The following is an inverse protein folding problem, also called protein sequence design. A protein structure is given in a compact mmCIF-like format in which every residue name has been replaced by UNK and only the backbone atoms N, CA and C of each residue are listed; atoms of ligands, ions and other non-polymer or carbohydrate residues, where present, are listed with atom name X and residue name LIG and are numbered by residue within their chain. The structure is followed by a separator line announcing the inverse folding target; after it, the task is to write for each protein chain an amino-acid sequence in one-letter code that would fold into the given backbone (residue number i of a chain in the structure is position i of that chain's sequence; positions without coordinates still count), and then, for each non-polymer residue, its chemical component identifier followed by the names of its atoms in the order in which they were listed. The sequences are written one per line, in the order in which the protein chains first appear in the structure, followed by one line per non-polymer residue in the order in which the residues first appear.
data_IF_919527675598
#
_entry.id   IF_919527675598
#
_cell.length_a   1.000
_cell.length_b   1.000
_cell.length_c   1.000
_cell.angle_alpha   90.00
_cell.angle_beta   90.00
_cell.angle_gamma   90.00
#
_symmetry.space_group_name_H-M   'P 1'
#
loop_
_entity.id
_entity.type
_entity.pdbx_description
1 polymer ?
#
# COMPACT_ATOMS: atom_id res chain seq x y z
N UNK A 1 26.99 8.45 56.46
CA UNK A 1 25.96 6.82 56.26
C UNK A 1 25.28 7.77 54.99
N UNK A 2 24.89 7.38 53.64
CA UNK A 2 23.99 6.78 52.45
C UNK A 2 24.09 8.82 51.83
N UNK A 3 23.91 8.30 50.23
CA UNK A 3 23.79 7.38 49.42
C UNK A 3 23.27 7.88 48.06
N UNK A 4 23.58 7.99 47.08
CA UNK A 4 23.75 8.67 45.45
C UNK A 4 22.25 9.52 45.03
N UNK A 5 22.34 9.93 43.93
CA UNK A 5 21.50 10.98 43.36
C UNK A 5 20.87 10.63 41.99
N UNK A 6 19.44 10.92 41.73
CA UNK A 6 19.16 10.80 40.46
C UNK A 6 18.82 12.12 40.31
N UNK A 7 19.28 12.93 39.16
CA UNK A 7 18.39 13.82 38.42
C UNK A 7 17.52 12.95 37.50
N UNK A 8 16.47 13.48 37.51
CA UNK A 8 15.75 13.40 35.92
C UNK A 8 16.21 14.45 34.67
N UNK A 9 16.76 14.26 33.90
CA UNK A 9 17.14 14.77 32.65
C UNK A 9 16.50 14.52 31.25
N UNK A 10 15.62 15.45 30.88
CA UNK A 10 14.68 15.74 29.96
C UNK A 10 14.69 15.17 28.59
N UNK A 11 14.01 13.63 27.49
CA UNK A 11 14.33 13.48 26.57
C UNK A 11 13.48 14.06 25.72
N UNK A 12 13.83 15.31 25.09
CA UNK A 12 13.31 15.61 23.91
C UNK A 12 13.46 15.25 22.53
N UNK A 13 12.26 14.47 22.21
CA UNK A 13 13.06 14.33 20.89
C UNK A 13 13.40 15.00 19.82
N UNK A 14 14.11 15.42 19.26
CA UNK A 14 14.38 16.22 18.09
C UNK A 14 14.33 15.21 17.01
N UNK A 15 13.12 15.26 16.09
CA UNK A 15 13.06 14.63 15.08
C UNK A 15 13.64 15.30 13.70
N UNK A 16 14.46 15.12 13.53
CA UNK A 16 15.36 15.66 12.35
C UNK A 16 14.58 15.28 11.11
N UNK A 17 13.93 16.20 10.32
CA UNK A 17 12.99 16.30 8.75
C UNK A 17 14.22 17.08 8.39
N UNK A 18 15.51 16.06 7.45
CA UNK A 18 15.95 16.88 6.27
C UNK A 18 14.73 16.81 5.30
N UNK A 19 14.37 17.60 4.75
CA UNK A 19 13.75 18.26 3.73
C UNK A 19 15.13 18.72 2.53
N UNK A 20 15.31 18.53 1.79
CA UNK A 20 16.17 18.24 0.46
C UNK A 20 15.81 19.84 -0.09
N UNK A 21 16.12 20.96 0.08
CA UNK A 21 16.66 21.72 -0.98
C UNK A 21 18.08 22.62 -0.95
N UNK A 22 18.52 22.47 -2.55
CA UNK A 22 19.49 22.72 -3.35
C UNK A 22 20.24 23.92 -2.77
N UNK A 23 22.09 24.12 -3.25
CA UNK A 23 22.59 24.81 -3.07
C UNK A 23 23.16 25.99 -2.20
N UNK A 24 24.38 25.39 -1.78
CA UNK A 24 25.47 26.21 -1.30
C UNK A 24 26.55 25.09 -0.80
N UNK A 25 27.96 25.52 -1.04
CA UNK A 25 29.17 25.07 -0.87
C UNK A 25 29.44 25.26 0.93
N UNK A 26 29.97 24.62 1.09
CA UNK A 26 31.18 24.44 2.44
C UNK A 26 31.97 23.96 1.55
N UNK A 27 32.92 24.75 1.40
CA UNK A 27 34.47 24.24 1.24
C UNK A 27 34.67 23.81 2.91
N UNK A 28 34.64 22.40 3.22
CA UNK A 28 35.61 21.83 4.19
C UNK A 28 37.33 21.81 3.55
N UNK A 29 38.39 21.99 3.55
CA UNK A 29 39.66 21.52 3.79
C UNK A 29 39.59 20.28 4.03
N UNK A 30 39.74 19.25 3.65
CA UNK A 30 40.14 18.04 3.80
C UNK A 30 41.46 17.55 3.07
N UNK A 31 42.73 17.72 4.33
CA UNK A 31 43.56 17.18 3.62
C UNK A 31 43.96 15.60 3.13
N UNK A 32 44.64 15.60 1.56
CA UNK A 32 45.10 14.47 1.14
C UNK A 32 45.62 13.35 2.28
N UNK A 33 45.12 12.22 2.27
CA UNK A 33 45.82 11.10 3.16
C UNK A 33 45.59 10.12 2.29
N UNK A 34 46.47 9.92 1.45
CA UNK A 34 46.67 8.84 1.14
C UNK A 34 46.41 7.69 1.10
N UNK A 35 45.45 7.05 1.73
CA UNK A 35 45.38 5.31 2.56
C UNK A 35 43.75 5.23 1.68
N UNK A 36 43.90 4.20 0.99
CA UNK A 36 42.56 3.17 0.92
C UNK A 36 42.15 3.11 2.49
N UNK A 37 41.65 3.50 2.97
CA UNK A 37 40.73 3.15 4.30
C UNK A 37 39.87 1.91 3.30
N UNK A 38 40.59 0.49 3.18
CA UNK A 38 39.56 -0.63 3.24
C UNK A 38 38.34 -0.47 4.63
N UNK A 39 37.11 -0.44 4.17
CA UNK A 39 35.72 -0.46 4.69
C UNK A 39 36.05 -1.04 5.84
N UNK A 40 36.22 -0.87 6.89
CA UNK A 40 36.39 -1.14 8.26
C UNK A 40 34.61 -1.99 8.78
N UNK A 41 34.00 -3.12 8.21
CA UNK A 41 32.53 -3.14 9.17
C UNK A 41 32.26 -4.26 8.14
N UNK A 42 31.30 -5.27 8.71
CA UNK A 42 30.69 -6.35 8.89
C UNK A 42 29.67 -5.86 7.61
N UNK A 43 29.42 -6.72 6.30
CA UNK A 43 28.93 -6.57 5.59
C UNK A 43 27.17 -6.28 5.42
N UNK A 44 26.52 -5.51 5.55
CA UNK A 44 24.47 -5.55 5.58
C UNK A 44 24.14 -6.26 4.56
N UNK A 45 24.19 -7.70 4.71
CA UNK A 45 23.89 -8.50 3.73
C UNK A 45 22.42 -8.90 3.56
N UNK A 46 21.87 -8.36 5.11
CA UNK A 46 20.41 -8.70 5.25
C UNK A 46 18.98 -7.85 4.17
N UNK A 47 18.32 -8.34 4.40
CA UNK A 47 16.94 -7.19 3.91
C UNK A 47 16.37 -5.93 4.84
N UNK A 48 17.58 -5.43 5.12
CA UNK A 48 17.13 -4.20 6.47
C UNK A 48 16.64 -2.94 5.30
N UNK A 49 14.92 -2.62 6.15
CA UNK A 49 14.04 -2.11 5.29
C UNK A 49 13.19 -2.25 4.66
N UNK A 50 13.03 -3.93 4.04
CA UNK A 50 12.14 -4.71 3.30
C UNK A 50 10.67 -5.09 3.90
N UNK A 51 10.60 -5.10 5.40
CA UNK A 51 9.77 -5.26 6.43
C UNK A 51 9.10 -3.84 6.24
N UNK A 52 9.22 -2.91 6.59
CA UNK A 52 8.33 -1.73 6.62
C UNK A 52 7.41 -1.53 4.98
N UNK A 53 8.14 -1.99 4.01
CA UNK A 53 8.00 -1.49 2.26
C UNK A 53 7.25 -2.26 2.01
N UNK A 54 7.24 -3.87 2.48
CA UNK A 54 6.48 -5.01 2.56
C UNK A 54 4.91 -5.05 3.18
N UNK A 55 5.25 -4.18 4.45
CA UNK A 55 4.12 -3.77 5.18
C UNK A 55 3.21 -2.95 4.44
N UNK A 56 3.86 -1.82 3.98
CA UNK A 56 3.07 -0.46 2.97
C UNK A 56 2.19 -1.19 1.48
N UNK A 57 3.15 -2.36 1.08
CA UNK A 57 2.79 -2.65 -0.18
C UNK A 57 1.54 -3.56 0.54
N UNK A 58 1.09 -4.24 1.19
CA UNK A 58 0.46 -5.30 1.43
C UNK A 58 -0.97 -4.45 1.58
N UNK A 59 -0.53 -3.77 2.79
CA UNK A 59 -1.77 -2.22 3.02
C UNK A 59 -2.42 -1.65 1.86
N UNK A 60 -1.82 -1.17 0.82
CA UNK A 60 -1.94 -0.48 -0.21
C UNK A 60 -2.80 -1.80 -0.97
N UNK A 61 -2.45 -3.29 -1.46
CA UNK A 61 -3.07 -3.98 -1.96
C UNK A 61 -4.47 -4.42 -1.59
N UNK A 62 -4.80 -4.04 -0.02
CA UNK A 62 -6.11 -4.50 0.65
C UNK A 62 -6.86 -3.33 0.27
N UNK A 63 -6.33 -1.96 0.29
CA UNK A 63 -7.18 -0.85 -0.13
C UNK A 63 -7.47 -0.91 -1.50
N UNK A 64 -6.64 -1.28 -2.40
CA UNK A 64 -7.37 -1.36 -3.51
C UNK A 64 -8.47 -2.38 -3.97
N UNK A 65 -8.41 -3.87 -4.11
CA UNK A 65 -9.04 -4.83 -3.68
C UNK A 65 -10.26 -4.54 -3.07
N UNK A 66 -10.65 -3.79 -2.08
CA UNK A 66 -11.70 -3.26 -1.90
C UNK A 66 -12.62 -2.23 -2.81
N UNK A 67 -11.54 -1.21 -3.19
CA UNK A 67 -12.48 -0.27 -3.95
C UNK A 67 -12.46 -1.03 -5.61
N UNK A 68 -11.73 -1.89 -5.82
CA UNK A 68 -12.09 -2.81 -7.54
C UNK A 68 -13.08 -3.56 -7.19
N UNK A 69 -13.76 -4.16 -6.19
CA UNK A 69 -14.84 -4.49 -5.86
C UNK A 69 -16.09 -4.06 -5.64
N UNK A 70 -16.06 -2.91 -4.91
CA UNK A 70 -16.83 -1.79 -4.57
C UNK A 70 -17.27 -1.05 -6.47
N UNK A 71 -16.11 -0.60 -6.87
CA UNK A 71 -16.46 -0.37 -8.10
C UNK A 71 -17.14 -1.35 -9.81
N UNK A 72 -17.12 -2.46 -9.68
CA UNK A 72 -17.53 -3.61 -9.47
C UNK A 72 -19.05 -3.80 -9.48
N UNK A 73 -19.38 -3.77 -8.41
CA UNK A 73 -20.53 -3.65 -7.44
C UNK A 73 -21.61 -3.00 -7.93
N UNK A 74 -21.06 -1.39 -8.08
CA UNK A 74 -21.73 -0.41 -8.30
C UNK A 74 -22.65 -0.24 -9.40
N UNK A 75 -23.89 0.19 -9.45
CA UNK A 75 -24.41 -0.09 -10.71
C UNK A 75 -24.48 0.98 -11.22
N UNK A 76 -24.64 1.16 -12.71
CA UNK A 76 -24.90 2.55 -13.39
C UNK A 76 -25.70 3.48 -12.97
N UNK A 77 -25.89 4.89 -13.28
CA UNK A 77 -26.59 5.60 -12.39
C UNK A 77 -28.08 6.02 -13.35
N UNK A 78 -28.82 5.98 -12.85
CA UNK A 78 -30.02 5.73 -13.74
C UNK A 78 -30.63 7.07 -13.06
N UNK A 79 -31.23 8.13 -14.56
CA UNK A 79 -31.80 9.50 -14.25
C UNK A 79 -32.97 9.44 -15.87
N UNK A 80 -33.10 8.22 -16.34
CA UNK A 80 -33.65 8.15 -17.42
C UNK A 80 -35.69 9.02 -17.10
N UNK A 81 -36.18 9.71 -15.96
CA UNK A 81 -36.96 10.14 -15.62
C UNK A 81 -36.96 11.60 -15.35
N UNK A 82 -36.08 12.14 -15.38
CA UNK A 82 -35.42 13.55 -15.35
C UNK A 82 -34.96 13.93 -16.53
N UNK A 83 -36.23 15.43 -16.60
CA UNK A 83 -35.51 15.74 -17.56
C UNK A 83 -34.33 16.35 -17.53
N UNK A 84 -33.17 16.25 -17.95
CA UNK A 84 -32.04 16.55 -17.97
C UNK A 84 -31.46 17.78 -19.16
N UNK A 85 -31.73 18.01 -20.15
CA UNK A 85 -31.89 18.63 -21.54
C UNK A 85 -30.88 18.07 -21.93
N UNK A 86 -30.20 18.93 -22.97
CA UNK A 86 -29.48 17.83 -24.22
C UNK A 86 -28.00 18.17 -23.73
N UNK A 87 -27.88 18.84 -23.28
CA UNK A 87 -26.52 18.65 -22.18
C UNK A 87 -26.21 18.27 -21.32
N UNK A 88 -26.84 18.13 -20.12
CA UNK A 88 -27.16 17.06 -19.22
C UNK A 88 -27.66 15.41 -19.92
N UNK A 89 -27.81 15.00 -20.69
CA UNK A 89 -28.16 14.00 -21.31
C UNK A 89 -26.50 13.71 -21.48
N UNK A 90 -25.82 14.51 -22.53
CA UNK A 90 -24.84 14.09 -22.91
C UNK A 90 -23.56 13.96 -21.81
N UNK A 91 -23.71 14.80 -20.74
CA UNK A 91 -23.20 14.40 -19.27
C UNK A 91 -23.45 13.51 -19.11
N UNK A 92 -24.27 12.50 -18.54
CA UNK A 92 -24.98 11.18 -18.52
C UNK A 92 -24.48 10.21 -19.09
N UNK A 93 -24.04 10.57 -20.10
CA UNK A 93 -24.16 9.30 -21.09
C UNK A 93 -22.41 9.25 -21.29
N UNK A 94 -21.49 10.40 -20.48
CA UNK A 94 -20.36 10.06 -20.22
C UNK A 94 -19.34 9.85 -18.95
N UNK A 95 -20.76 10.22 -17.74
CA UNK A 95 -20.43 9.61 -16.33
C UNK A 95 -20.66 8.27 -17.00
N UNK A 96 -21.49 7.14 -17.36
CA UNK A 96 -22.29 6.07 -17.82
C UNK A 96 -20.32 5.22 -17.98
N UNK A 97 -19.54 5.81 -19.42
CA UNK A 97 -18.32 5.77 -20.19
C UNK A 97 -17.58 5.79 -18.93
N UNK A 98 -17.60 6.85 -17.67
CA UNK A 98 -16.63 6.95 -16.58
C UNK A 98 -17.03 5.48 -16.08
N UNK A 99 -17.83 5.21 -15.68
CA UNK A 99 -18.52 4.12 -14.57
C UNK A 99 -18.07 2.38 -15.25
N UNK A 100 -18.23 2.84 -16.44
CA UNK A 100 -17.68 1.40 -17.16
C UNK A 100 -16.21 1.27 -17.43
N UNK A 101 -15.22 2.55 -17.60
CA UNK A 101 -13.86 2.52 -17.34
C UNK A 101 -13.70 2.28 -16.07
N UNK A 102 -14.26 2.66 -14.94
CA UNK A 102 -13.71 2.32 -13.51
C UNK A 102 -13.55 0.95 -13.44
N UNK A 103 -14.32 0.12 -14.12
CA UNK A 103 -15.30 -1.33 -13.98
C UNK A 103 -13.47 -2.52 -14.45
N UNK A 104 -13.74 -1.75 -15.87
CA UNK A 104 -12.54 -1.94 -16.07
C UNK A 104 -11.39 -2.37 -15.80
N UNK A 105 -10.82 -0.59 -15.20
CA UNK A 105 -9.76 -0.37 -14.55
C UNK A 105 -9.60 -1.33 -13.06
N UNK A 106 -10.66 -1.61 -12.32
CA UNK A 106 -10.98 -2.46 -11.36
C UNK A 106 -10.70 -4.00 -11.73
N UNK A 107 -10.84 -4.52 -12.66
CA UNK A 107 -10.70 -5.61 -13.41
C UNK A 107 -8.86 -5.89 -13.41
N UNK A 108 -8.82 -4.84 -14.05
CA UNK A 108 -7.00 -4.99 -14.58
C UNK A 108 -6.40 -4.71 -13.15
N UNK A 109 -6.94 -4.48 -11.95
CA UNK A 109 -6.21 -4.46 -10.94
C UNK A 109 -6.21 -5.97 -10.36
N UNK A 110 -7.42 -6.00 -10.33
CA UNK A 110 -7.60 -7.69 -9.82
C UNK A 110 -6.70 -8.79 -10.99
N UNK A 111 -7.17 -8.51 -12.22
CA UNK A 111 -6.42 -10.07 -12.94
C UNK A 111 -5.44 -9.44 -13.42
N UNK A 112 -4.54 -8.03 -12.99
CA UNK A 112 -3.22 -8.05 -13.71
C UNK A 112 -2.10 -7.42 -12.62
N UNK A 113 -2.88 -6.20 -12.35
CA UNK A 113 -1.81 -5.60 -11.21
C UNK A 113 -1.57 -6.44 -10.06
N UNK A 114 -2.51 -7.15 -9.22
CA UNK A 114 -2.17 -7.24 -8.42
C UNK A 114 -1.75 -8.65 -7.72
N UNK A 115 -1.70 -9.56 -9.22
CA UNK A 115 -0.63 -11.16 -9.37
C UNK A 115 0.62 -10.36 -9.83
N UNK A 116 1.00 -9.47 -10.36
CA UNK A 116 2.35 -9.03 -10.12
C UNK A 116 3.06 -8.21 -9.11
N UNK A 117 2.49 -7.51 -7.90
CA UNK A 117 2.75 -7.41 -7.01
C UNK A 117 3.10 -8.61 -6.21
N UNK A 118 1.92 -9.52 -6.59
CA UNK A 118 2.25 -10.74 -5.48
C UNK A 118 3.32 -11.41 -5.74
N UNK A 119 3.60 -11.35 -7.06
CA UNK A 119 5.01 -11.89 -7.26
C UNK A 119 6.44 -11.55 -7.03
N UNK A 120 6.25 -10.19 -6.65
CA UNK A 120 7.16 -9.68 -6.35
C UNK A 120 7.28 -10.03 -4.73
N UNK A 121 5.98 -9.85 -4.15
CA UNK A 121 6.44 -11.04 -2.72
C UNK A 121 6.93 -12.16 -2.56
N UNK A 122 6.18 -13.28 -3.73
CA UNK A 122 6.71 -14.30 -3.71
C UNK A 122 8.52 -14.23 -4.24
N UNK A 123 8.95 -13.48 -4.72
CA UNK A 123 10.37 -13.42 -5.04
C UNK A 123 10.96 -13.41 -3.96
N UNK A 124 11.12 -12.45 -3.14
CA UNK A 124 11.49 -12.38 -1.54
C UNK A 124 11.44 -13.62 -0.60
N UNK A 125 10.05 -14.15 -0.94
CA UNK A 125 10.42 -15.59 -0.21
C UNK A 125 11.34 -16.65 -0.86
N UNK A 126 11.03 -16.51 -1.84
CA UNK A 126 11.83 -17.64 -2.89
C UNK A 126 13.67 -17.22 -2.46
N UNK A 127 13.75 -16.12 -2.73
CA UNK A 127 15.03 -15.64 -2.30
C UNK A 127 15.45 -15.55 -0.56
N UNK A 128 14.80 -15.71 0.32
CA UNK A 128 14.97 -15.71 1.68
C UNK A 128 15.28 -17.72 1.78
N UNK A 129 14.32 -18.07 0.96
CA UNK A 129 14.31 -20.18 0.41
C UNK A 129 15.82 -20.19 -0.21
N UNK A 130 16.30 -19.22 -1.18
CA UNK A 130 17.64 -19.75 -1.55
C UNK A 130 18.75 -19.33 -0.25
N UNK A 131 18.34 -18.18 0.06
CA UNK A 131 19.43 -18.30 1.17
C UNK A 131 19.33 -19.04 2.37
N UNK A 132 18.42 -19.32 2.80
CA UNK A 132 18.04 -19.93 4.02
C UNK A 132 19.30 -21.72 3.37
N UNK A 133 19.10 -22.33 2.65
CA UNK A 133 19.69 -23.38 1.34
C UNK A 133 20.80 -23.01 1.05
N UNK A 134 21.58 -22.05 1.29
CA UNK A 134 23.28 -22.01 1.15
C UNK A 134 23.88 -21.62 2.27
N UNK A 135 23.23 -21.21 3.38
CA UNK A 135 23.66 -20.37 4.31
C UNK A 135 24.82 -21.36 4.99
N UNK A 136 24.68 -23.02 5.04
CA UNK A 136 25.59 -23.81 5.95
C UNK A 136 26.87 -24.21 4.63
N UNK A 137 26.74 -24.30 3.14
CA UNK A 137 27.42 -23.92 2.56
C UNK A 137 28.06 -23.13 2.65
N UNK A 138 27.83 -21.92 2.41
CA UNK A 138 28.69 -20.11 2.32
C UNK A 138 29.72 -20.45 3.63
N UNK A 139 28.97 -20.83 4.83
CA UNK A 139 29.35 -20.76 6.21
C UNK A 139 31.34 -21.75 6.03
N UNK A 140 30.17 -23.02 5.76
CA UNK A 140 31.78 -24.59 5.05
C UNK A 140 32.73 -23.77 3.78
N UNK A 141 32.46 -22.90 3.32
CA UNK A 141 33.36 -22.42 2.55
C UNK A 141 34.71 -21.53 2.77
N UNK A 142 33.84 -20.98 3.79
CA UNK A 142 34.96 -19.56 4.87
C UNK A 142 35.60 -20.48 5.40
N UNK A 143 35.24 -21.73 6.69
CA UNK A 143 35.56 -22.57 7.66
C UNK A 143 37.16 -23.16 6.63
N UNK A 144 36.59 -23.49 5.25
CA UNK A 144 37.78 -24.33 4.64
C UNK A 144 38.91 -23.76 3.65
N UNK A 145 38.58 -21.97 3.93
CA UNK A 145 39.14 -21.07 3.01
C UNK A 145 39.24 -20.90 1.77
N UNK A 146 37.94 -22.10 0.98
CA UNK A 146 37.98 -21.75 0.00
C UNK A 146 37.37 -20.66 -0.40
N UNK A 147 37.82 -19.65 -0.98
CA UNK A 147 37.66 -18.33 -1.68
C UNK A 147 36.89 -18.29 -3.38
N UNK A 148 36.72 -19.32 -3.57
CA UNK A 148 36.35 -20.03 -4.92
C UNK A 148 35.04 -19.91 -5.40
N UNK A 149 35.27 -21.08 -3.92
CA UNK A 149 33.10 -21.86 -3.80
C UNK A 149 32.74 -20.73 -3.16
N UNK A 150 33.26 -19.74 -2.04
CA UNK A 150 32.56 -18.60 -1.84
C UNK A 150 31.82 -17.52 -2.41
N UNK A 151 33.07 -16.65 -3.52
CA UNK A 151 33.03 -16.28 -4.33
C UNK A 151 31.57 -16.76 -5.88
N UNK A 152 31.13 -17.89 -5.77
CA UNK A 152 30.73 -18.82 -6.62
C UNK A 152 29.41 -18.74 -5.86
N UNK A 153 28.68 -19.29 -4.76
CA UNK A 153 27.89 -19.09 -4.09
C UNK A 153 27.57 -17.27 -3.71
N UNK A 154 28.41 -16.39 -3.63
CA UNK A 154 27.62 -15.05 -3.28
C UNK A 154 27.63 -14.43 -4.68
N UNK A 155 27.85 -15.00 -5.88
CA UNK A 155 27.87 -14.49 -7.27
C UNK A 155 26.50 -15.10 -7.55
N UNK A 156 25.73 -15.92 -7.26
CA UNK A 156 24.56 -16.79 -7.56
C UNK A 156 23.43 -15.82 -6.70
N UNK A 157 23.76 -15.83 -5.50
CA UNK A 157 22.77 -14.63 -5.02
C UNK A 157 22.95 -13.07 -5.60
N UNK A 158 23.91 -12.59 -6.12
CA UNK A 158 24.01 -11.79 -6.52
C UNK A 158 22.93 -11.45 -7.54
N UNK A 159 22.74 -12.81 -8.49
CA UNK A 159 22.37 -12.94 -9.71
C UNK A 159 20.48 -12.73 -9.25
N UNK A 160 20.53 -13.44 -8.03
CA UNK A 160 18.68 -13.62 -7.74
C UNK A 160 18.84 -11.97 -7.21
N UNK A 161 19.35 -11.50 -6.74
CA UNK A 161 19.16 -9.94 -6.28
C UNK A 161 18.71 -9.05 -7.48
N UNK A 162 19.63 -9.09 -8.62
CA UNK A 162 19.23 -8.35 -9.71
C UNK A 162 18.49 -8.42 -10.47
N UNK A 163 17.70 -9.91 -10.72
CA UNK A 163 16.77 -10.39 -11.39
C UNK A 163 15.84 -9.82 -10.54
N UNK A 164 15.54 -10.25 -9.18
CA UNK A 164 14.44 -9.32 -8.10
C UNK A 164 14.06 -8.15 -8.27
N UNK A 165 15.43 -7.22 -8.28
CA UNK A 165 15.17 -5.78 -8.18
C UNK A 165 14.54 -5.32 -9.93
N UNK A 166 15.10 -5.92 -11.22
CA UNK A 166 14.83 -5.41 -12.43
C UNK A 166 12.80 -5.88 -12.65
N UNK A 167 12.57 -7.18 -12.08
CA UNK A 167 11.61 -7.40 -12.10
C UNK A 167 10.41 -6.35 -11.67
N UNK A 168 11.14 -5.94 -10.10
CA UNK A 168 10.04 -4.95 -9.06
C UNK A 168 10.11 -3.85 -10.08
N UNK A 169 11.25 -3.10 -11.17
CA UNK A 169 10.79 -2.10 -12.10
C UNK A 169 10.27 -2.05 -12.67
N UNK A 170 9.59 -3.66 -13.14
CA UNK A 170 8.51 -3.63 -14.96
C UNK A 170 7.66 -3.47 -13.78
N UNK A 171 7.48 -3.61 -12.96
CA UNK A 171 5.93 -3.91 -11.73
C UNK A 171 5.64 -2.12 -11.59
N UNK A 172 6.68 -1.50 -11.17
CA UNK A 172 6.77 0.15 -10.92
C UNK A 172 6.16 0.72 -12.15
N UNK A 173 6.99 0.10 -13.68
CA UNK A 173 6.74 1.07 -14.65
C UNK A 173 5.24 0.41 -14.98
N UNK A 174 4.48 -0.70 -14.78
CA UNK A 174 3.05 -0.88 -15.20
C UNK A 174 2.55 -0.18 -14.33
N UNK A 175 2.31 -0.12 -13.15
CA UNK A 175 1.81 0.66 -12.30
C UNK A 175 1.55 2.07 -12.89
N UNK A 176 2.82 2.36 -12.75
CA UNK A 176 2.60 4.02 -13.97
C UNK A 176 1.62 4.40 -14.75
N UNK A 177 1.82 3.16 -15.76
CA UNK A 177 1.12 3.34 -16.76
C UNK A 177 -0.88 3.06 -16.29
N UNK A 178 -1.00 2.49 -14.97
CA UNK A 178 -2.13 2.05 -14.85
C UNK A 178 -2.40 3.55 -14.34
N UNK A 179 -1.78 3.89 -13.24
CA UNK A 179 -1.58 5.68 -12.67
C UNK A 179 -2.53 6.19 -13.42
N UNK A 180 -1.45 6.36 -14.45
CA UNK A 180 -2.10 7.36 -15.96
C UNK A 180 -4.13 7.32 -16.21
N UNK A 181 -3.81 5.34 -16.60
CA UNK A 181 -5.75 5.47 -17.05
C UNK A 181 -6.33 5.72 -15.99
N UNK A 182 -6.11 5.84 -14.52
CA UNK A 182 -7.06 6.16 -13.58
C UNK A 182 -6.87 8.06 -12.95
N UNK A 183 -5.72 8.27 -13.20
CA UNK A 183 -5.86 9.63 -13.23
C UNK A 183 -7.13 10.34 -14.40
N UNK A 184 -6.95 9.91 -15.86
CA UNK A 184 -7.26 10.74 -16.92
C UNK A 184 -9.19 9.88 -16.65
N UNK A 185 -9.38 8.56 -16.34
CA UNK A 185 -10.76 8.57 -15.55
C UNK A 185 -11.48 9.70 -14.74
N UNK A 186 -10.41 9.22 -13.04
CA UNK A 186 -10.79 10.11 -12.68
C UNK A 186 -10.97 11.68 -12.84
N UNK A 187 -10.24 12.23 -13.30
CA UNK A 187 -10.19 13.69 -13.65
C UNK A 187 -11.43 14.12 -14.68
N UNK A 188 -12.10 13.04 -15.44
CA UNK A 188 -13.09 13.34 -16.43
C UNK A 188 -14.24 12.95 -15.82
N UNK A 189 -14.46 12.06 -14.94
CA UNK A 189 -15.74 11.81 -14.24
C UNK A 189 -15.88 12.75 -13.10
N UNK A 190 -14.80 13.50 -12.29
CA UNK A 190 -14.81 14.62 -11.54
C UNK A 190 -15.75 15.88 -12.07
N UNK A 191 -15.03 15.83 -13.42
CA UNK A 191 -15.54 16.81 -14.35
C UNK A 191 -17.12 17.17 -15.10
N UNK A 192 -17.16 15.83 -15.06
CA UNK A 192 -18.55 15.71 -15.37
C UNK A 192 -19.63 15.79 -14.51
N UNK A 193 -19.53 15.11 -13.59
CA UNK A 193 -20.57 14.96 -12.61
C UNK A 193 -20.14 16.38 -11.83
N UNK A 194 -19.69 17.32 -11.42
CA UNK A 194 -19.35 18.26 -10.24
C UNK A 194 -18.67 19.90 -11.23
N UNK A 195 -18.00 19.35 -12.49
CA UNK A 195 -17.65 20.56 -13.40
C UNK A 195 -16.21 20.60 -12.59
N UNK A 196 -15.11 21.54 -13.21
CA UNK A 196 -13.82 21.62 -12.99
C UNK A 196 -13.17 21.96 -11.70
N UNK A 197 -14.74 22.98 -11.60
CA UNK A 197 -14.48 23.79 -10.07
C UNK A 197 -15.41 23.07 -9.14
N UNK A 198 -15.51 21.94 -9.22
CA UNK A 198 -17.26 21.29 -8.22
C UNK A 198 -18.47 22.08 -7.99
N UNK A 199 -18.40 22.98 -9.18
CA UNK A 199 -19.74 24.23 -8.56
C UNK A 199 -20.80 23.92 -10.03
N UNK A 200 -20.64 23.12 -11.03
CA UNK A 200 -21.06 22.71 -12.58
C UNK A 200 -21.71 21.06 -12.85
N UNK A 201 -21.20 20.65 -14.25
CA UNK A 201 -22.05 19.58 -14.01
C UNK A 201 -23.26 18.56 -13.86
N UNK A 202 -22.98 17.67 -14.02
CA UNK A 202 -24.84 16.84 -14.01
C UNK A 202 -24.98 17.25 -12.47
N UNK A 203 -24.35 17.71 -11.44
CA UNK A 203 -25.16 17.81 -10.33
C UNK A 203 -25.45 19.25 -10.16
N UNK A 204 -24.70 20.24 -11.21
CA UNK A 204 -25.44 21.68 -11.23
C UNK A 204 -26.90 21.73 -11.49
N UNK A 205 -27.13 20.81 -12.95
CA UNK A 205 -28.05 20.39 -13.53
C UNK A 205 -29.76 19.99 -12.80
N UNK A 206 -29.02 18.81 -11.51
CA UNK A 206 -29.94 18.37 -10.90
C UNK A 206 -30.03 19.48 -9.69
N UNK A 207 -28.90 20.34 -9.27
CA UNK A 207 -29.45 21.21 -7.98
C UNK A 207 -30.43 22.32 -8.95
N UNK A 208 -30.87 22.78 -10.50
CA UNK A 208 -31.19 23.86 -10.65
C UNK A 208 -33.11 23.14 -10.29
N UNK A 209 -33.14 21.95 -10.81
CA UNK A 209 -34.40 20.83 -10.40
C UNK A 209 -34.33 20.48 -8.66
N UNK A 210 -33.83 21.14 -7.62
CA UNK A 210 -33.71 20.34 -6.56
C UNK A 210 -33.08 21.58 -5.10
N UNK A 211 -33.05 21.91 -5.06
CA UNK A 211 -32.47 22.98 -4.13
C UNK A 211 -31.95 22.29 -3.20
N UNK A 212 -32.37 21.07 -2.58
CA UNK A 212 -31.69 19.89 -1.31
C UNK A 212 -30.69 19.48 -1.97
N UNK A 213 -30.14 19.39 -2.99
CA UNK A 213 -28.54 19.06 -3.49
C UNK A 213 -27.50 19.20 -3.07
N UNK A 214 -27.15 20.30 -3.38
CA UNK A 214 -25.88 21.45 -2.47
C UNK A 214 -25.15 21.12 -1.10
N UNK A 215 -26.30 20.88 -0.58
CA UNK A 215 -26.63 20.65 0.92
C UNK A 215 -25.87 19.20 1.27
N UNK A 216 -26.38 18.32 0.49
CA UNK A 216 -26.81 16.90 0.55
C UNK A 216 -25.50 16.14 -0.10
N UNK A 217 -24.66 16.97 -0.96
CA UNK A 217 -23.31 16.76 -1.61
C UNK A 217 -22.30 17.07 -0.54
N UNK A 218 -22.61 18.84 -0.10
CA UNK A 218 -21.40 19.14 1.42
C UNK A 218 -21.35 18.03 2.82
N UNK A 219 -22.45 17.60 2.64
CA UNK A 219 -23.01 17.17 4.13
C UNK A 219 -21.96 15.42 3.64
N UNK A 220 -21.74 15.01 2.22
CA UNK A 220 -21.59 13.49 2.21
C UNK A 220 -20.04 14.03 1.81
N UNK A 221 -19.66 15.03 1.33
CA UNK A 221 -18.05 14.96 1.02
C UNK A 221 -17.08 15.59 2.95
N UNK A 222 -18.19 16.21 3.52
CA UNK A 222 -17.80 16.27 4.56
C UNK A 222 -17.64 14.85 5.41
N UNK A 223 -18.58 14.00 5.38
CA UNK A 223 -18.60 12.64 6.30
C UNK A 223 -17.53 11.98 5.29
N UNK A 224 -17.38 11.27 4.33
CA UNK A 224 -16.21 11.13 3.16
C UNK A 224 -15.01 11.54 3.91
N UNK A 225 -14.38 12.87 3.76
CA UNK A 225 -13.07 13.05 4.57
C UNK A 225 -12.96 12.49 5.63
N UNK A 226 -13.89 12.65 6.59
CA UNK A 226 -13.96 11.92 8.05
C UNK A 226 -13.71 10.43 7.95
N UNK A 227 -14.59 9.83 7.39
CA UNK A 227 -13.94 8.24 6.79
C UNK A 227 -13.23 7.89 6.34
N UNK A 228 -12.68 8.74 5.40
CA UNK A 228 -10.92 8.84 5.02
C UNK A 228 -9.79 8.75 5.97
N UNK A 229 -10.00 9.53 6.51
CA UNK A 229 -9.37 9.53 7.77
C UNK A 229 -9.53 8.90 8.86
N UNK A 230 -10.31 7.81 9.44
CA UNK A 230 -10.69 7.12 10.04
C UNK A 230 -9.76 5.86 9.36
N UNK A 231 -10.21 5.49 8.42
CA UNK A 231 -9.64 4.49 7.52
C UNK A 231 -7.89 4.79 7.01
N UNK A 232 -7.22 5.95 7.09
CA UNK A 232 -6.15 5.84 6.84
C UNK A 232 -5.23 5.88 8.07
N UNK A 233 -5.68 6.19 9.63
CA UNK A 233 -5.75 5.54 10.82
C UNK A 233 -5.35 4.07 11.17
N UNK A 234 -6.11 3.22 10.62
CA UNK A 234 -6.68 1.98 10.65
C UNK A 234 -5.13 1.33 9.96
N UNK A 235 -4.73 1.70 8.76
CA UNK A 235 -4.03 1.42 8.00
C UNK A 235 -2.54 1.80 7.99
N UNK A 236 -2.36 2.97 8.96
CA UNK A 236 -1.40 3.51 9.54
C UNK A 236 -0.98 2.41 10.64
N UNK A 237 -1.75 1.96 11.66
CA UNK A 237 -1.92 0.92 12.30
C UNK A 237 -1.43 -0.54 12.18
N UNK A 238 -2.05 -0.83 11.04
CA UNK A 238 -1.54 -2.09 10.52
C UNK A 238 0.03 -1.94 9.54
N UNK A 239 0.35 -1.29 9.71
CA UNK A 239 1.64 -1.20 8.49
C UNK A 239 2.81 -0.95 10.33
N UNK A 240 2.68 -0.45 11.00
CA UNK A 240 3.24 -0.64 12.27
C UNK A 240 3.17 -1.71 13.78
N UNK A 241 2.28 -1.94 13.28
CA UNK A 241 1.77 -3.36 14.65
C UNK A 241 2.19 -4.82 13.76
N UNK A 242 2.45 -4.65 12.00
CA UNK A 242 2.76 -6.15 11.43
C UNK A 242 1.24 -6.47 10.41
N UNK A 243 1.60 -6.94 9.27
CA UNK A 243 -0.02 -6.99 8.73
C UNK A 243 -0.56 -8.17 9.02
N UNK A 244 -1.51 -7.95 9.06
CA UNK A 244 -2.94 -9.11 9.83
C UNK A 244 -3.86 -8.07 10.38
N UNK A 245 -3.90 -6.68 10.32
CA UNK A 245 -4.70 -6.05 11.54
C UNK A 245 -6.01 -5.66 11.20
N UNK A 246 -6.20 -5.24 9.59
CA UNK A 246 -7.23 -4.74 9.24
C UNK A 246 -8.25 -5.72 8.35
N UNK A 247 -9.54 -5.88 8.71
CA UNK A 247 -10.50 -6.38 7.66
C UNK A 247 -11.51 -5.39 7.02
N UNK A 248 -11.37 -5.62 6.15
CA UNK A 248 -12.78 -4.82 5.08
C UNK A 248 -14.01 -5.65 4.46
N UNK A 249 -15.15 -5.25 4.47
CA UNK A 249 -15.91 -5.84 4.24
C UNK A 249 -16.84 -4.44 3.46
N UNK A 250 -17.26 -5.25 2.03
CA UNK A 250 -18.26 -4.28 1.39
C UNK A 250 -19.74 -4.72 1.50
N UNK A 251 -20.76 -3.54 1.98
CA UNK A 251 -21.86 -3.74 2.28
C UNK A 251 -22.99 -2.63 0.79
N UNK A 252 -23.67 -3.26 0.16
CA UNK A 252 -24.24 -2.45 -0.17
C UNK A 252 -25.51 -2.17 0.14
N UNK A 253 -25.77 -0.46 0.39
CA UNK A 253 -27.08 0.17 1.38
C UNK A 253 -28.02 0.70 0.34
N UNK A 254 -29.18 0.69 -0.16
CA UNK A 254 -29.96 1.40 -0.49
C UNK A 254 -29.11 1.91 -2.13
N UNK A 255 -28.71 1.24 -3.28
CA UNK A 255 -28.36 1.85 -3.90
C UNK A 255 -26.81 1.89 -3.90
N UNK A 256 -26.29 2.54 -2.85
CA UNK A 256 -24.95 3.13 -2.96
C UNK A 256 -24.11 1.59 -2.27
N UNK A 257 -22.88 1.57 -2.74
CA UNK A 257 -21.81 0.61 -1.75
C UNK A 257 -21.18 1.33 -0.79
N UNK A 258 -21.42 0.97 0.18
CA UNK A 258 -21.02 1.40 1.70
C UNK A 258 -19.92 0.48 2.04
N UNK A 259 -18.56 0.86 2.50
CA UNK A 259 -17.57 0.20 3.23
C UNK A 259 -17.38 -0.05 4.51
N UNK A 260 -17.72 -1.45 5.09
CA UNK A 260 -17.89 -1.67 6.74
C UNK A 260 -16.48 -2.41 7.12
N UNK A 261 -15.79 -1.47 8.38
CA UNK A 261 -14.62 -2.66 8.37
C UNK A 261 -14.82 -3.13 9.83
N UNK A 262 -14.80 -4.31 9.85
CA UNK A 262 -15.19 -5.25 10.78
C UNK A 262 -14.43 -6.26 11.60
N UNK A 263 -14.45 -5.74 13.28
CA UNK A 263 -13.68 -6.59 14.03
C UNK A 263 -14.07 -7.82 14.63
N UNK A 264 -13.07 -8.74 14.51
CA UNK A 264 -13.06 -10.15 14.49
C UNK A 264 -14.34 -11.04 14.01
N UNK A 265 -13.90 -12.08 14.42
CA UNK A 265 -14.83 -13.58 13.50
C UNK A 265 -16.13 -13.09 12.45
N UNK A 266 -16.03 -13.70 11.50
CA UNK A 266 -17.07 -13.00 10.13
C UNK A 266 -18.04 -13.95 10.83
N UNK A 267 -19.40 -13.14 11.29
CA UNK A 267 -20.71 -13.07 10.86
C UNK A 267 -21.08 -12.13 10.12
N UNK A 268 -21.72 -12.93 9.05
CA UNK A 268 -22.75 -12.44 7.97
C UNK A 268 -23.85 -11.39 8.78
N UNK A 269 -23.39 -10.34 8.50
CA UNK A 269 -24.96 -9.47 9.30
C UNK A 269 -25.72 -9.47 8.26
N UNK A 270 -26.73 -9.91 8.03
CA UNK A 270 -27.89 -9.87 7.13
C UNK A 270 -28.51 -8.48 7.63
N UNK A 271 -28.84 -7.60 7.40
CA UNK A 271 -29.62 -6.50 8.50
C UNK A 271 -30.30 -6.13 7.17
N UNK A 272 -31.73 -6.62 6.89
CA UNK A 272 -32.92 -5.94 6.49
C UNK A 272 -32.65 -6.03 4.88
N UNK A 273 -32.66 -7.37 4.32
CA UNK A 273 -32.29 -7.23 2.68
C UNK A 273 -31.44 -6.85 1.92
N UNK A 274 -30.17 -6.65 2.13
CA UNK A 274 -29.35 -5.98 1.76
C UNK A 274 -28.05 -6.86 1.61
N UNK A 275 -27.44 -7.42 0.44
CA UNK A 275 -26.36 -9.01 0.58
C UNK A 275 -25.04 -7.98 0.75
N UNK A 276 -24.99 -7.97 1.54
CA UNK A 276 -22.98 -8.18 2.16
C UNK A 276 -22.23 -9.22 1.58
N UNK A 277 -21.45 -8.59 1.05
CA UNK A 277 -20.52 -9.40 -0.13
C UNK A 277 -19.68 -10.74 1.40
N UNK A 278 -19.71 -11.50 1.16
CA UNK A 278 -19.59 -12.45 2.34
C UNK A 278 -17.68 -12.22 3.45
N UNK A 279 -18.07 -11.91 4.63
CA UNK A 279 -16.82 -10.98 5.42
C UNK A 279 -15.61 -12.27 5.34
N UNK A 280 -14.61 -12.48 4.68
CA UNK A 280 -14.06 -13.56 4.75
C UNK A 280 -12.64 -12.83 5.73
N UNK A 281 -12.77 -13.42 7.21
CA UNK A 281 -12.00 -13.14 7.96
C UNK A 281 -10.50 -13.71 7.65
N UNK A 282 -9.63 -12.39 8.09
CA UNK A 282 -8.05 -13.07 8.32
C UNK A 282 -7.62 -12.48 10.27
N UNK A 283 -7.83 -13.50 10.65
CA UNK A 283 -7.62 -13.76 11.87
C UNK A 283 -6.72 -12.47 12.49
N UNK A 284 -7.10 -11.85 13.94
CA UNK A 284 -6.50 -11.09 14.52
C UNK A 284 -5.57 -11.68 15.64
N UNK A 285 -4.06 -11.86 15.56
CA UNK A 285 -3.59 -12.38 16.68
C UNK A 285 -2.64 -11.24 17.24
N UNK A 286 -3.33 -10.77 18.12
CA UNK A 286 -2.69 -10.16 19.29
C UNK A 286 -3.18 -8.67 20.04
N UNK A 287 -3.22 -8.26 21.57
CA UNK A 287 -3.43 -7.20 21.94
C UNK A 287 -3.56 -5.66 21.41
N UNK A 288 -2.98 -5.64 20.43
CA UNK A 288 -3.03 -4.29 20.05
C UNK A 288 -4.26 -3.41 19.15
N UNK A 289 -4.78 -4.29 19.35
CA UNK A 289 -6.19 -3.59 18.78
C UNK A 289 -6.94 -2.70 19.18
N UNK A 290 -7.16 -1.92 20.05
CA UNK A 290 -7.95 -1.37 21.07
C UNK A 290 -8.03 -0.06 20.13
N UNK A 291 -6.85 0.98 19.69
CA UNK A 291 -6.83 2.31 18.86
C UNK A 291 -7.54 1.93 17.78
N UNK A 292 -7.48 0.71 16.61
CA UNK A 292 -7.55 0.37 15.53
C UNK A 292 -8.98 0.05 15.68
N UNK A 293 -9.46 -0.60 16.22
CA UNK A 293 -11.39 -0.86 16.82
C UNK A 293 -11.66 0.36 16.76
N UNK A 294 -11.61 1.38 17.99
CA UNK A 294 -11.90 2.78 17.87
C UNK A 294 -11.76 3.52 16.43
N UNK A 295 -11.07 3.48 15.54
CA UNK A 295 -11.18 4.01 14.50
C UNK A 295 -12.24 3.22 13.49
N UNK A 296 -12.13 2.11 13.46
CA UNK A 296 -12.84 1.17 12.68
C UNK A 296 -14.79 1.42 13.14
N UNK A 297 -14.51 1.46 14.32
CA UNK A 297 -16.12 1.53 14.92
C UNK A 297 -16.69 3.37 14.53
N UNK A 298 -16.05 4.06 14.19
CA UNK A 298 -15.88 5.46 13.76
C UNK A 298 -16.45 5.86 12.39
N UNK A 299 -15.40 4.41 11.37
CA UNK A 299 -15.46 4.28 10.03
C UNK A 299 -16.79 3.85 9.53
N UNK A 300 -17.18 2.74 10.61
CA UNK A 300 -18.63 2.02 10.68
C UNK A 300 -19.85 3.11 10.63
N UNK A 301 -19.82 3.79 11.90
CA UNK A 301 -20.97 4.72 11.84
C UNK A 301 -21.15 5.56 10.99
N UNK A 302 -19.99 6.31 10.16
CA UNK A 302 -19.91 7.08 9.11
C UNK A 302 -20.43 6.38 7.84
N UNK A 303 -20.05 5.22 7.41
CA UNK A 303 -20.37 4.31 6.26
C UNK A 303 -22.27 3.96 7.03
N UNK A 304 -22.43 3.38 7.75
CA UNK A 304 -24.09 3.63 8.28
C UNK A 304 -24.95 5.19 7.97
N UNK A 305 -24.25 6.08 8.35
CA UNK A 305 -24.65 7.53 8.06
C UNK A 305 -24.91 7.73 6.49
N UNK A 306 -23.64 7.49 5.75
CA UNK A 306 -24.18 7.57 4.18
C UNK A 306 -25.55 6.37 3.79
N UNK A 307 -25.36 5.22 4.31
CA UNK A 307 -26.54 4.73 3.81
C UNK A 307 -27.58 4.79 4.34
N UNK A 308 -27.77 5.62 5.26
CA UNK A 308 -29.45 6.04 5.54
C UNK A 308 -29.60 7.51 4.90
N UNK A 309 -28.49 8.01 4.61
CA UNK A 309 -28.57 9.30 3.45
C UNK A 309 -29.47 8.81 2.71
N UNK A 310 -28.55 7.71 2.13
CA UNK A 310 -29.27 6.73 0.66
C UNK A 310 -30.62 6.34 0.72
N UNK A 311 -30.96 5.86 1.81
CA UNK A 311 -32.34 5.50 2.00
C UNK A 311 -33.53 6.61 1.92
N UNK A 312 -33.00 7.64 2.37
CA UNK A 312 -34.20 8.81 2.72
C UNK A 312 -34.00 9.68 1.62
N UNK A 313 -33.25 9.22 0.33
CA UNK A 313 -32.73 10.06 -0.55
C UNK A 313 -33.76 10.04 -1.74
N UNK A 314 -34.47 11.24 -2.36
CA UNK A 314 -35.23 10.89 -3.61
C UNK A 314 -34.66 10.46 -4.66
N UNK A 315 -34.70 10.40 -6.17
CA UNK A 315 -33.75 9.64 -6.77
C UNK A 315 -32.61 10.52 -7.62
N UNK A 316 -32.68 11.71 -7.64
CA UNK A 316 -32.07 12.92 -7.59
C UNK A 316 -30.93 12.98 -6.81
N UNK A 317 -31.39 12.97 -5.44
CA UNK A 317 -29.99 12.58 -4.26
C UNK A 317 -29.62 11.49 -4.20
N UNK A 318 -30.66 10.70 -4.66
CA UNK A 318 -29.62 9.27 -5.05
C UNK A 318 -28.29 8.97 -5.86
N UNK A 319 -28.72 9.90 -7.22
CA UNK A 319 -28.24 9.69 -8.04
C UNK A 319 -26.98 10.68 -7.64
N UNK A 320 -26.62 11.85 -6.92
CA UNK A 320 -25.91 12.52 -6.57
C UNK A 320 -25.32 11.87 -5.49
N UNK A 321 -25.87 10.92 -4.43
CA UNK A 321 -24.93 10.24 -3.66
C UNK A 321 -23.97 9.30 -4.31
N UNK A 322 -24.53 8.44 -5.16
CA UNK A 322 -23.93 7.25 -5.70
C UNK A 322 -22.56 7.77 -7.20
N UNK A 323 -22.83 9.47 -7.74
CA UNK A 323 -21.94 9.86 -8.35
C UNK A 323 -20.89 10.54 -7.47
N UNK A 324 -21.10 10.98 -6.35
CA UNK A 324 -20.49 11.68 -5.39
C UNK A 324 -19.56 10.45 -4.58
N UNK A 325 -19.96 9.21 -3.88
CA UNK A 325 -19.45 7.70 -3.84
C UNK A 325 -18.19 7.55 -4.88
N UNK A 326 -18.68 7.30 -6.26
CA UNK A 326 -17.96 6.87 -7.33
C UNK A 326 -16.74 7.71 -7.78
N UNK A 327 -16.92 8.88 -7.60
CA UNK A 327 -15.91 10.05 -7.91
C UNK A 327 -14.87 10.37 -6.87
N UNK A 328 -15.25 10.13 -5.63
CA UNK A 328 -14.15 10.12 -4.24
C UNK A 328 -13.38 8.30 -4.34
N UNK A 329 -14.30 7.64 -4.93
CA UNK A 329 -13.69 6.46 -4.48
C UNK A 329 -12.64 6.03 -5.15
N UNK A 330 -12.57 6.90 -7.00
CA UNK A 330 -12.11 7.00 -8.21
C UNK A 330 -10.31 7.80 -7.53
N UNK A 331 -10.46 8.79 -7.20
CA UNK A 331 -9.57 9.92 -6.96
C UNK A 331 -8.70 9.22 -5.34
N UNK A 332 -9.32 8.38 -4.80
CA UNK A 332 -8.32 7.65 -3.81
C UNK A 332 -8.07 6.28 -4.08
N UNK A 333 -8.28 5.95 -5.19
CA UNK A 333 -7.78 4.78 -5.85
C UNK A 333 -6.45 5.14 -6.62
N UNK A 334 -6.05 6.61 -7.34
CA UNK A 334 -5.13 6.64 -7.40
C UNK A 334 -3.83 7.35 -7.03
N UNK A 335 -4.20 7.53 -6.13
CA UNK A 335 -3.47 8.07 -4.89
C UNK A 335 -3.09 7.55 -4.20
N UNK A 336 -3.94 5.84 -3.89
CA UNK A 336 -3.26 4.68 -3.31
C UNK A 336 -2.20 4.02 -4.20
N UNK A 337 -2.70 3.73 -5.77
CA UNK A 337 -1.69 3.27 -6.76
C UNK A 337 -0.12 4.08 -6.51
N UNK A 338 -0.23 5.66 -6.37
CA UNK A 338 0.90 6.06 -6.40
C UNK A 338 2.00 5.77 -5.03
N UNK A 339 1.28 5.43 -4.08
CA UNK A 339 1.82 5.17 -2.41
C UNK A 339 2.44 3.32 -2.50
N UNK A 340 1.35 3.14 -3.43
CA UNK A 340 1.81 1.22 -4.03
C UNK A 340 3.51 1.15 -4.73
N UNK A 341 3.42 2.32 -5.46
CA UNK A 341 4.30 2.64 -6.38
C UNK A 341 6.05 3.14 -5.67
N UNK A 342 5.44 3.67 -4.60
CA UNK A 342 6.58 4.60 -3.49
C UNK A 342 7.25 3.24 -2.52
N UNK A 343 6.15 2.25 -2.04
CA UNK A 343 6.50 1.24 -1.51
C UNK A 343 7.18 0.21 -2.14
N UNK A 344 6.61 -0.51 -3.32
CA UNK A 344 7.39 -0.39 -4.50
C UNK A 344 9.20 -0.30 -4.91
N UNK A 345 8.93 1.27 -4.91
CA UNK A 345 10.05 1.95 -5.07
C UNK A 345 11.34 1.67 -3.81
N UNK A 346 10.60 1.93 -2.65
CA UNK A 346 11.69 1.33 -1.72
C UNK A 346 12.32 -0.01 -1.35
N UNK A 347 11.17 -0.79 -1.85
CA UNK A 347 11.90 -2.42 -2.06
C UNK A 347 13.09 -2.91 -3.31
N UNK A 348 12.52 -2.37 -4.41
CA UNK A 348 13.42 -2.39 -5.64
C UNK A 348 15.11 -1.43 -4.95
N UNK A 349 14.94 -0.37 -4.35
CA UNK A 349 16.26 0.71 -3.66
C UNK A 349 16.55 -0.82 -2.72
N UNK A 350 15.86 -1.53 -1.96
CA UNK A 350 16.84 -2.40 -0.94
C UNK A 350 17.32 -3.70 -1.81
N UNK A 351 16.94 -4.37 -2.70
CA UNK A 351 17.14 -5.06 -3.50
C UNK A 351 18.97 -4.45 -4.20
N UNK A 352 18.89 -2.97 -4.97
CA UNK A 352 19.67 -2.54 -5.46
C UNK A 352 20.78 -2.30 -4.19
N UNK A 353 20.68 -2.02 -2.92
CA UNK A 353 21.69 -1.62 -1.75
C UNK A 353 22.11 -3.16 -1.27
N UNK A 354 21.30 -4.34 -1.73
CA UNK A 354 21.89 -5.50 -0.90
C UNK A 354 22.64 -6.22 -1.83
N UNK A 355 22.34 -6.21 -3.32
CA UNK A 355 23.36 -6.24 -4.28
C UNK A 355 24.57 -5.29 -4.60
N UNK A 356 25.15 -4.34 -4.13
CA UNK A 356 26.03 -3.80 -3.67
C UNK A 356 27.11 -4.02 -2.62
N UNK A 357 26.19 -4.50 -1.90
CA UNK A 357 26.86 -4.65 -0.87
C UNK A 357 27.55 -6.33 -0.87
N UNK A 358 26.50 -6.96 -1.82
CA UNK A 358 27.18 -8.63 -1.69
C UNK A 358 28.32 -8.61 -3.10
N UNK A 359 27.73 -7.42 -4.00
CA UNK A 359 28.80 -7.50 -4.68
C UNK A 359 30.46 -6.61 -4.30
N UNK A 360 30.11 -5.71 -2.98
CA UNK A 360 31.39 -5.42 -2.44
C UNK A 360 32.07 -6.11 -1.59
N UNK A 361 30.91 -7.61 -1.51
CA UNK A 361 31.81 -8.56 -0.44
C UNK A 361 32.46 -9.22 -1.24
N UNK A 362 32.09 -9.46 -2.97
CA UNK A 362 32.78 -10.46 -3.98
C UNK A 362 33.75 -9.79 -4.36
N UNK A 363 34.09 -8.27 -4.72
CA UNK A 363 35.35 -8.12 -4.82
C UNK A 363 36.31 -7.60 -3.61
N UNK A 364 35.88 -8.36 -3.03
CA UNK A 364 37.14 -8.27 -1.63
C UNK A 364 37.67 -9.57 -1.46
N UNK A 365 36.54 -10.59 -1.80
CA UNK A 365 37.42 -11.84 -1.28
C UNK A 365 38.39 -11.89 -1.62
N UNK A 366 39.61 -12.09 -2.30
CA UNK A 366 40.40 -12.45 -2.67
C UNK A 366 41.73 -11.62 -2.07
N UNK A 367 41.67 -10.38 -1.86
CA UNK A 367 42.31 -9.21 -1.26
C UNK A 367 42.08 -9.50 0.05
N UNK A 368 41.13 -10.17 0.71
CA UNK A 368 40.55 -9.74 2.31
C UNK A 368 41.55 -10.32 2.93
N UNK A 369 42.03 -9.72 4.46
CA UNK A 369 42.50 -10.18 5.40
C UNK A 369 42.06 -11.03 6.35
N UNK A 370 42.85 -12.16 6.41
CA UNK A 370 42.37 -13.30 7.64
C UNK A 370 40.83 -13.22 8.49
N UNK A 371 41.68 -12.15 9.35
CA UNK A 371 40.63 -11.43 10.04
C UNK A 371 39.65 -11.43 9.94
N UNK A 372 39.68 -10.49 8.43
CA UNK A 372 38.30 -10.24 8.21
C UNK A 372 37.27 -11.40 7.37
N UNK A 373 38.23 -12.18 7.38
CA UNK A 373 37.15 -13.08 6.63
C UNK A 373 36.97 -14.04 6.78
N UNK A 374 37.42 -14.39 8.60
CA UNK A 374 36.53 -14.59 9.54
C UNK A 374 35.25 -14.42 9.91
N UNK A 375 35.22 -13.21 9.79
CA UNK A 375 33.97 -12.35 10.38
C UNK A 375 32.76 -12.54 9.37
N UNK A 376 32.43 -13.19 8.22
CA UNK A 376 31.65 -13.65 7.31
C UNK A 376 30.67 -14.61 7.35
N UNK A 377 30.94 -15.53 8.36
CA UNK A 377 29.68 -16.59 8.95
C UNK A 377 29.15 -15.52 9.94
N UNK A 378 29.42 -14.66 10.33
CA UNK A 378 28.30 -13.72 11.39
C UNK A 378 27.94 -12.82 10.88
N UNK A 379 28.15 -12.27 9.47
CA UNK A 379 27.37 -11.62 8.97
C UNK A 379 26.32 -12.19 8.12
N UNK A 380 26.40 -13.39 7.56
CA UNK A 380 25.48 -14.56 6.67
C UNK A 380 24.89 -14.57 7.90
N UNK A 381 25.06 -15.10 8.77
CA UNK A 381 23.94 -15.57 10.32
C UNK A 381 22.75 -14.20 10.41
N UNK A 382 23.94 -12.86 10.27
CA UNK A 382 22.12 -11.80 11.25
C UNK A 382 21.62 -11.58 9.64
N UNK A 383 22.14 -11.75 8.59
CA UNK A 383 20.88 -12.12 7.46
C UNK A 383 20.16 -13.06 7.44
N UNK A 384 20.22 -14.80 7.96
CA UNK A 384 20.15 -15.45 7.95
C UNK A 384 18.48 -14.99 8.94
N UNK A 385 19.13 -14.44 10.38
CA UNK A 385 18.14 -14.46 10.92
C UNK A 385 16.96 -13.49 10.84
N UNK A 386 17.56 -12.36 9.89
CA UNK A 386 16.87 -10.82 9.19
C UNK A 386 16.20 -11.84 8.09
N UNK A 387 16.26 -12.17 7.08
CA UNK A 387 15.11 -13.15 6.33
C UNK A 387 14.34 -14.00 6.60
N UNK A 388 14.43 -14.66 7.77
CA UNK A 388 13.21 -15.51 8.52
C UNK A 388 12.28 -14.41 9.40
N UNK A 389 12.69 -13.36 9.46
CA UNK A 389 11.49 -12.56 10.23
C UNK A 389 10.67 -11.26 9.33
N UNK A 390 11.44 -11.40 7.94
CA UNK A 390 10.24 -11.12 6.38
C UNK A 390 9.59 -12.25 6.14
N UNK A 391 9.59 -13.13 5.83
CA UNK A 391 9.83 -14.39 5.25
C UNK A 391 8.10 -14.40 5.38
N UNK A 392 7.20 -14.48 6.64
CA UNK A 392 6.33 -14.34 7.23
C UNK A 392 5.52 -13.11 6.32
N UNK A 393 5.82 -12.26 6.64
CA UNK A 393 5.03 -10.89 5.87
C UNK A 393 5.23 -11.27 4.40
N UNK A 394 6.37 -11.21 3.66
CA UNK A 394 6.46 -11.78 2.16
C UNK A 394 5.26 -12.98 1.82
N UNK A 395 5.40 -13.75 2.37
CA UNK A 395 4.50 -15.50 2.50
C UNK A 395 2.74 -14.86 2.57
N UNK A 396 2.66 -13.64 3.77
CA UNK A 396 1.27 -13.23 3.99
C UNK A 396 0.31 -12.59 2.28
N UNK A 397 1.67 -11.56 1.58
CA UNK A 397 1.16 -10.50 0.54
C UNK A 397 1.02 -11.74 -0.57
N UNK A 398 2.35 -12.79 -0.60
CA UNK A 398 2.19 -13.33 -2.03
C UNK A 398 1.35 -14.73 -2.24
N UNK A 399 0.48 -14.88 -1.43
CA UNK A 399 -0.90 -15.44 -1.37
C UNK A 399 -2.58 -14.90 -1.50
N UNK A 400 -2.69 -15.39 -2.11
CA UNK A 400 -4.33 -14.00 -2.53
C UNK A 400 -4.73 -13.98 -1.30
N UNK A 401 -5.15 -12.77 -1.05
CA UNK A 401 -6.19 -12.68 0.31
C UNK A 401 -7.55 -12.62 -0.65
N UNK A 402 -7.40 -13.57 -0.36
CA UNK A 402 -8.91 -14.16 -0.47
C UNK A 402 -9.74 -13.57 0.19
N UNK A 403 -10.99 -12.73 -0.55
CA UNK A 403 -11.74 -12.30 0.13
C UNK A 403 -12.65 -13.51 -0.24
N UNK A 404 -12.92 -14.56 0.14
CA UNK A 404 -13.53 -15.63 -0.20
C UNK A 404 -15.14 -15.38 -0.68
N UNK A 405 -15.66 -15.67 -2.29
CA UNK A 405 -16.66 -15.41 -2.28
C UNK A 405 -17.12 -16.68 -2.14
N UNK A 406 -18.35 -16.40 -1.31
CA UNK A 406 -19.67 -17.63 -0.84
C UNK A 406 -21.23 -16.31 -1.74
#
# INVERSE_FOLDING_TARGET
MKKFPFKVLTLATLATVITATTGNTIHAFAQETTAQEQKVGNYALGPEGLKKALAETGSHILVMDLYAKTMIKQPNVNLSNIDLGSEGGELLKNIHLNQELSRINANYWLDTAKPQIQKTARNIVNYDEQFQNYYDTLVETVQKKDKAGLKEGINDLITTINTNSKEVTDVIKMLQDFKGKLYQNSTDFKNNVGGPDGKGGLTAILAGQQATIPQLQAEIEQLRSTQKKHFDDVLAWSIGGGLGAAILVIAAIGGAVVIVVTGGTATPAVVGGLSALGAAGIGLGTAAGVTASKHMDSYNEISNKIGELSMKADRANQAVLSLTNAKETLAYLYQTVDQAILSLTNIQKQWNTMGANYTDLLDNIDSMQDHKFSLIPDDLKAAKESWNDIHKDAEFISKDIAFKQE
#
